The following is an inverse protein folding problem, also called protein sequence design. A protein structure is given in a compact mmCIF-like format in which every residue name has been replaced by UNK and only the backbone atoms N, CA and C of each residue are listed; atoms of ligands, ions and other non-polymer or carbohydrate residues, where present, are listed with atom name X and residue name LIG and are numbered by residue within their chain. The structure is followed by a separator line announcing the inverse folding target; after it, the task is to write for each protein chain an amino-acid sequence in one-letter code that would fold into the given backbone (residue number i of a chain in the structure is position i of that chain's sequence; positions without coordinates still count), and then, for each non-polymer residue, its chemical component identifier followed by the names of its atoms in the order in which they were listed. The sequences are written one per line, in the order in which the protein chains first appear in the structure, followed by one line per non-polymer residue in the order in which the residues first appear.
data_IF_063529735131
#
_entry.id   IF_063529735131
#
_cell.length_a   1.000
_cell.length_b   1.000
_cell.length_c   1.000
_cell.angle_alpha   90.00
_cell.angle_beta   90.00
_cell.angle_gamma   90.00
#
_symmetry.space_group_name_H-M   'P 1'
#
loop_
_entity.id
_entity.type
_entity.pdbx_description
1 polymer ?
#
# COMPACT_ATOMS: atom_id res chain seq x y z
N UNK A 1 -6.10 -6.16 5.99
CA UNK A 1 -4.56 -6.67 6.20
C UNK A 1 -4.45 -7.31 7.61
N UNK A 2 -4.71 -7.56 8.43
CA UNK A 2 -4.32 -8.82 9.27
C UNK A 2 -3.43 -9.75 8.97
N UNK A 3 -2.00 -9.95 9.13
CA UNK A 3 -1.76 -9.82 10.97
C UNK A 3 -1.09 -8.30 10.64
N UNK A 4 -1.12 -7.49 9.42
CA UNK A 4 -0.06 -6.47 9.10
C UNK A 4 -0.48 -5.27 9.77
N UNK A 5 -1.82 -5.13 9.31
CA UNK A 5 -2.77 -4.20 10.26
C UNK A 5 -3.75 -4.51 10.70
N UNK A 6 -4.45 -4.55 12.02
CA UNK A 6 -5.52 -5.16 12.46
C UNK A 6 -7.20 -4.55 12.08
N UNK A 7 -8.63 -5.09 12.23
CA UNK A 7 -9.83 -4.40 12.06
C UNK A 7 -9.49 -3.68 12.94
N UNK A 8 -10.53 -2.69 12.74
CA UNK A 8 -10.61 -0.86 12.93
C UNK A 8 -9.16 -0.40 13.36
N UNK A 9 -8.77 -0.74 12.58
CA UNK A 9 -7.60 0.40 12.94
C UNK A 9 -7.06 1.58 11.88
N UNK A 10 -6.88 2.97 12.66
CA UNK A 10 -6.53 3.95 11.87
C UNK A 10 -5.41 3.73 11.16
N UNK A 11 -5.24 4.53 9.78
CA UNK A 11 -3.81 4.32 8.78
C UNK A 11 -3.57 6.19 9.08
N UNK A 12 -2.61 6.61 9.02
CA UNK A 12 -2.09 7.36 8.42
C UNK A 12 -1.25 7.54 6.81
N UNK A 13 -1.14 8.44 6.46
CA UNK A 13 -0.77 7.98 4.83
C UNK A 13 0.17 9.34 4.34
N UNK A 14 0.79 9.10 3.61
CA UNK A 14 1.36 10.52 3.60
C UNK A 14 1.06 10.63 1.71
N UNK A 15 0.88 11.50 1.06
CA UNK A 15 0.20 12.01 -0.42
C UNK A 15 1.72 11.80 -1.20
N UNK A 16 1.86 10.89 -1.99
CA UNK A 16 3.55 10.91 -2.53
C UNK A 16 3.08 11.12 -3.86
N UNK A 17 2.59 12.00 -4.75
CA UNK A 17 2.36 11.96 -5.94
C UNK A 17 3.42 12.18 -6.61
N UNK A 18 4.48 12.78 -6.49
CA UNK A 18 5.42 13.06 -6.96
C UNK A 18 6.86 12.07 -6.98
N UNK A 19 7.00 10.77 -5.83
CA UNK A 19 7.35 10.13 -5.26
C UNK A 19 7.26 8.66 -6.50
N UNK A 20 8.45 7.12 -6.74
CA UNK A 20 8.09 6.47 -7.12
C UNK A 20 7.08 5.46 -5.98
N UNK A 21 6.41 4.46 -6.83
CA UNK A 21 5.59 3.44 -5.68
C UNK A 21 6.42 2.29 -5.31
N UNK A 22 7.53 2.21 -4.67
CA UNK A 22 8.22 1.08 -3.98
C UNK A 22 7.30 -0.16 -4.34
N UNK A 23 7.42 -1.35 -4.44
CA UNK A 23 7.26 -2.55 -4.21
C UNK A 23 7.01 -2.84 -2.88
N UNK A 24 6.01 -3.56 -2.31
CA UNK A 24 6.74 -3.88 -0.99
C UNK A 24 5.98 -2.90 0.20
N UNK A 25 5.78 -1.50 -0.53
CA UNK A 25 5.12 -0.65 0.05
C UNK A 25 3.78 -1.12 1.08
N UNK A 26 2.67 -0.41 1.41
CA UNK A 26 1.60 -0.11 1.95
C UNK A 26 0.85 1.43 1.37
N UNK A 27 -0.25 1.08 0.34
CA UNK A 27 -0.90 1.90 -0.19
C UNK A 27 -2.53 2.28 0.27
N UNK A 28 -3.41 3.41 0.37
CA UNK A 28 -4.28 3.88 0.16
C UNK A 28 -4.70 4.03 -0.98
N UNK A 29 -5.49 3.48 -1.81
CA UNK A 29 -6.42 3.65 -2.65
C UNK A 29 -7.75 4.06 -2.97
N UNK A 30 -8.44 4.18 -3.96
CA UNK A 30 -9.86 4.55 -4.72
C UNK A 30 -10.04 3.20 -5.41
N UNK A 31 -10.83 2.20 -5.38
CA UNK A 31 -10.83 1.02 -6.37
C UNK A 31 -12.61 2.26 -7.12
N UNK A 32 -13.22 1.48 -7.85
CA UNK A 32 -14.17 2.40 -8.59
C UNK A 32 -15.60 1.84 -7.84
N UNK A 33 -15.14 0.37 -7.75
CA UNK A 33 -16.58 -0.22 -7.10
C UNK A 33 -16.41 -0.99 -5.69
N UNK A 34 -15.12 -0.74 -5.59
CA UNK A 34 -15.08 -1.35 -3.60
C UNK A 34 -15.03 -0.25 -2.66
N UNK A 35 -14.46 0.96 -3.39
CA UNK A 35 -13.91 2.08 -2.10
C UNK A 35 -12.85 2.06 -1.89
N UNK A 36 -12.98 2.60 -1.00
CA UNK A 36 -11.23 2.95 -0.78
C UNK A 36 -10.53 1.82 0.28
N UNK A 37 -9.69 1.62 0.10
CA UNK A 37 -9.04 0.31 0.36
C UNK A 37 -7.38 0.63 0.51
N UNK A 38 -6.83 -0.34 1.51
CA UNK A 38 -6.00 0.00 2.05
C UNK A 38 -5.09 -2.04 1.80
N UNK A 39 -4.05 -1.65 0.84
CA UNK A 39 -3.16 -2.86 -0.05
C UNK A 39 -1.79 -2.62 0.17
N UNK A 40 -1.17 -3.90 0.07
CA UNK A 40 0.49 -3.79 -0.15
C UNK A 40 0.71 -3.92 -1.80
N UNK A 41 1.61 -2.83 -2.06
CA UNK A 41 1.84 -2.96 -3.61
C UNK A 41 2.47 -3.88 -4.04
N UNK A 42 2.47 -5.52 -4.78
CA UNK A 42 3.47 -6.35 -5.06
C UNK A 42 3.50 -5.83 -6.66
N UNK A 43 3.73 -4.98 -7.21
CA UNK A 43 4.01 -4.76 -8.41
C UNK A 43 3.15 -3.79 -9.52
N UNK A 44 3.94 -3.91 -10.87
CA UNK A 44 2.99 -2.81 -11.59
C UNK A 44 3.19 -4.09 -13.30
N UNK A 45 2.38 -3.50 -13.96
CA UNK A 45 2.30 -3.93 -15.44
C UNK A 45 1.89 -2.38 -16.13
N UNK A 46 2.36 -2.80 -17.46
CA UNK A 46 2.33 -1.41 -18.43
C UNK A 46 0.93 -0.49 -18.19
N UNK A 47 -0.15 -0.98 -17.83
CA UNK A 47 -1.62 -0.69 -17.41
C UNK A 47 -1.94 -0.14 -15.64
N UNK A 48 -1.05 -0.51 -15.39
CA UNK A 48 -1.51 -0.52 -13.68
C UNK A 48 -0.68 -0.68 -12.51
N UNK A 49 -1.39 -0.94 -11.30
CA UNK A 49 -0.75 -1.13 -10.01
C UNK A 49 -1.27 -2.51 -9.50
N UNK A 50 -0.42 -3.60 -9.26
CA UNK A 50 -1.32 -4.84 -8.37
C UNK A 50 -0.99 -4.49 -7.62
N UNK A 51 -1.81 -5.21 -6.11
CA UNK A 51 -2.14 -4.40 -5.26
C UNK A 51 -2.70 -5.97 -4.50
N UNK A 52 -2.50 -6.36 -3.02
CA UNK A 52 -2.60 -8.11 -2.33
C UNK A 52 -2.65 -7.48 -1.02
N UNK A 53 -3.95 -8.05 -0.26
CA UNK A 53 -3.90 -7.83 0.89
C UNK A 53 -2.67 -8.99 1.48
N UNK A 54 -2.07 -8.36 2.89
CA UNK A 54 -1.64 -9.27 3.42
C UNK A 54 -2.49 -10.75 4.24
N UNK A 55 -3.45 -10.13 4.27
CA UNK A 55 -4.39 -11.24 4.48
C UNK A 55 -5.04 -12.45 3.78
N UNK A 56 -4.63 -14.15 3.73
CA UNK A 56 -4.59 -14.59 3.07
C UNK A 56 -6.34 -14.85 2.12
N UNK A 57 -7.24 -14.21 3.24
CA UNK A 57 -9.12 -13.93 2.25
C UNK A 57 -9.23 -12.80 2.04
N UNK A 58 -7.55 -11.95 1.96
CA UNK A 58 -8.30 -10.85 0.84
C UNK A 58 -8.55 -11.45 -0.10
N UNK A 59 -9.87 -9.84 -0.70
CA UNK A 59 -10.00 -10.60 -2.00
C UNK A 59 -8.50 -10.21 -3.16
N UNK A 60 -8.82 -11.35 -3.64
CA UNK A 60 -7.17 -11.42 -5.03
C UNK A 60 -7.38 -10.36 -6.51
N UNK A 61 -6.10 -10.37 -6.31
CA UNK A 61 -5.74 -9.05 -7.70
C UNK A 61 -6.87 -9.63 -9.12
N UNK A 62 -6.97 -10.56 -9.31
CA UNK A 62 -7.38 -10.91 -10.38
C UNK A 62 -9.09 -10.74 -10.21
N UNK A 63 -9.46 -10.33 -9.11
CA UNK A 63 -11.06 -9.47 -8.78
C UNK A 63 -10.85 -8.34 -9.01
N UNK A 64 -9.96 -7.77 -8.23
CA UNK A 64 -10.13 -6.72 -7.92
C UNK A 64 -9.14 -5.53 -9.38
N UNK A 65 -8.88 -6.61 -10.07
CA UNK A 65 -7.90 -5.93 -11.50
C UNK A 65 -6.70 -4.75 -11.12
N UNK A 66 -6.18 -4.09 -12.06
CA UNK A 66 -5.68 -3.13 -11.89
C UNK A 66 -5.78 -1.73 -11.50
N UNK A 67 -4.83 -0.69 -10.44
CA UNK A 67 -5.09 -0.23 -10.16
C UNK A 67 -4.66 1.22 -10.75
N UNK A 68 -5.23 2.06 -11.37
CA UNK A 68 -4.40 3.37 -11.85
C UNK A 68 -3.91 4.07 -11.17
N UNK A 69 -2.52 4.78 -11.63
CA UNK A 69 -2.17 6.03 -10.60
C UNK A 69 -2.66 6.73 -9.43
N UNK A 70 -3.52 7.39 -10.46
CA UNK A 70 -4.40 8.59 -10.05
C UNK A 70 -5.57 8.18 -9.15
N UNK A 71 -5.69 6.86 -8.84
CA UNK A 71 -6.74 6.52 -7.91
C UNK A 71 -5.35 5.98 -6.53
N UNK A 72 -4.34 6.20 -6.67
CA UNK A 72 -3.44 5.53 -5.39
C UNK A 72 -3.35 7.08 -4.75
N UNK A 73 -3.80 7.33 -3.26
CA UNK A 73 -3.88 8.16 -2.28
C UNK A 73 -2.64 8.39 -1.69
N UNK A 74 -1.92 7.42 -1.54
CA UNK A 74 -0.87 7.56 -0.72
C UNK A 74 -0.45 6.00 -0.19
N UNK A 75 0.88 6.60 0.34
CA UNK A 75 1.50 5.38 1.11
C UNK A 75 1.68 5.70 2.76
N UNK A 76 0.58 4.15 3.62
CA UNK A 76 0.65 4.39 4.53
C UNK A 76 1.95 4.67 5.02
N UNK A 77 2.40 5.27 6.14
CA UNK A 77 3.65 5.51 7.38
C UNK A 77 3.15 4.70 8.68
N UNK A 78 2.02 4.73 8.99
CA UNK A 78 1.73 4.19 10.68
C UNK A 78 -0.11 3.54 10.19
N UNK A 79 0.11 2.72 11.49
CA UNK A 79 -0.95 2.51 11.84
C UNK A 79 -1.68 2.36 13.21
N UNK A 80 -2.81 2.55 13.95
CA UNK A 80 -2.79 2.90 15.05
C UNK A 80 -4.13 1.80 15.82
N UNK A 81 -3.26 0.73 16.37
CA UNK A 81 -4.40 -0.51 16.77
C UNK A 81 -5.73 0.50 17.99
N UNK A 82 -7.04 -0.51 18.13
CA UNK A 82 -7.71 0.16 19.14
C UNK A 82 -7.48 0.54 20.53
N UNK A 83 -5.96 -0.55 20.64
CA UNK A 83 -5.73 -0.84 22.03
C UNK A 83 -4.76 0.80 22.31
N UNK A 84 -4.42 1.20 21.54
CA UNK A 84 -3.48 2.78 21.42
C UNK A 84 -1.94 2.31 21.03
N UNK A 85 -2.07 0.78 20.33
CA UNK A 85 -0.67 0.57 19.92
C UNK A 85 -0.27 1.20 18.52
N UNK A 86 0.66 1.59 18.09
CA UNK A 86 1.47 2.21 16.87
C UNK A 86 2.10 1.33 16.28
N UNK A 87 2.16 1.06 14.77
CA UNK A 87 2.59 0.11 13.94
C UNK A 87 3.60 1.32 12.92
N UNK A 88 4.54 1.66 13.01
CA UNK A 88 4.75 2.45 11.61
C UNK A 88 5.53 1.20 10.56
N UNK A 89 5.65 1.74 9.38
CA UNK A 89 5.35 0.44 8.27
C UNK A 89 6.24 1.04 7.22
N UNK A 90 7.69 1.21 8.26
CA UNK A 90 9.25 1.84 7.50
C UNK A 90 9.56 0.70 6.64
N UNK A 91 10.23 1.02 5.30
CA UNK A 91 11.10 -0.14 4.78
C UNK A 91 11.98 0.48 4.47
N UNK A 92 13.21 0.56 4.99
CA UNK A 92 14.59 0.88 5.43
C UNK A 92 15.40 1.23 3.39
N UNK A 93 15.77 2.49 3.69
CA UNK A 93 16.13 3.04 2.40
C UNK A 93 17.21 2.37 1.30
N UNK A 94 17.24 0.50 1.65
CA UNK A 94 18.38 0.14 1.05
C UNK A 94 18.28 0.01 -0.76
N UNK A 95 17.17 0.30 -0.75
CA UNK A 95 17.06 0.23 -2.70
C UNK A 95 16.81 1.21 -3.18
N UNK A 96 17.09 2.52 -1.95
CA UNK A 96 17.48 4.41 -2.82
C UNK A 96 18.54 4.25 -3.57
N UNK A 97 19.85 3.78 -2.32
CA UNK A 97 21.20 4.11 -2.55
C UNK A 97 21.92 2.84 -4.08
N UNK A 98 21.09 1.99 -4.46
CA UNK A 98 21.67 1.27 -5.60
C UNK A 98 21.58 1.82 -6.65
N UNK A 99 20.87 2.64 -6.97
CA UNK A 99 20.92 3.99 -8.29
C UNK A 99 21.44 5.30 -7.92
N UNK A 100 22.35 5.50 -7.83
CA UNK A 100 23.10 6.67 -7.34
C UNK A 100 24.76 6.05 -7.39
N UNK A 101 24.70 5.17 -7.99
CA UNK A 101 26.20 4.91 -8.81
C UNK A 101 25.91 4.88 -10.21
N UNK A 102 26.17 5.93 -10.58
CA UNK A 102 26.82 6.29 -12.05
C UNK A 102 28.51 6.13 -11.68
#
# INVERSE_FOLDING_TARGET
MQPTIGAEAYVVYADLKLFGLPVGQIYVFRHAELGLMVKRLRGKNGEGYIFVGDNPVSIRPEKMGLVPRRDIKGRVICSFAENGGIKFHYYPAKHFLAKCKD
#
